data_IF_715744630092
#
_entry.id   IF_715744630092
#
_cell.length_a   1.000
_cell.length_b   1.000
_cell.length_c   1.000
_cell.angle_alpha   90.00
_cell.angle_beta   90.00
_cell.angle_gamma   90.00
#
_symmetry.space_group_name_H-M   'P 1'
#
loop_
_entity.id
_entity.type
_entity.pdbx_description
1 polymer ?
#
# COMPACT_ATOMS: atom_id res chain seq x y z
N UNK A 1 27.61 -24.76 23.27
CA UNK A 1 26.70 -23.42 23.12
C UNK A 1 25.88 -23.61 21.79
N UNK A 2 24.75 -23.25 21.55
CA UNK A 2 23.82 -23.09 20.32
C UNK A 2 23.47 -21.35 20.41
N UNK A 3 23.11 -21.08 18.95
CA UNK A 3 22.76 -19.67 18.77
C UNK A 3 21.72 -19.56 18.02
N UNK A 4 20.51 -18.79 17.92
CA UNK A 4 19.70 -18.59 17.06
C UNK A 4 19.59 -17.08 17.36
N UNK A 5 18.11 -16.82 16.02
CA UNK A 5 18.08 -15.20 15.65
C UNK A 5 17.44 -15.28 14.86
N UNK A 6 16.01 -14.33 16.25
CA UNK A 6 15.08 -14.24 15.97
C UNK A 6 14.09 -14.94 15.79
N UNK A 7 13.80 -16.23 16.98
CA UNK A 7 13.27 -17.24 16.60
C UNK A 7 11.92 -16.88 16.62
N UNK A 8 10.82 -16.76 15.91
CA UNK A 8 9.76 -16.27 15.87
C UNK A 8 8.39 -17.56 16.24
N UNK A 9 8.63 -18.56 15.99
CA UNK A 9 7.71 -19.98 15.87
C UNK A 9 8.30 -21.31 16.80
N UNK A 10 7.48 -22.12 17.04
CA UNK A 10 8.11 -23.31 18.08
C UNK A 10 6.92 -24.50 17.65
N UNK A 11 7.21 -25.67 17.51
CA UNK A 11 6.45 -26.60 17.86
C UNK A 11 7.31 -27.50 18.66
N UNK A 12 6.40 -28.19 20.10
CA UNK A 12 6.91 -29.10 20.51
C UNK A 12 6.02 -30.10 19.90
N UNK A 13 7.18 -31.61 19.56
CA UNK A 13 6.63 -32.81 19.32
C UNK A 13 7.45 -33.94 19.42
N UNK A 14 7.00 -34.69 20.37
CA UNK A 14 7.47 -36.01 21.23
C UNK A 14 8.71 -36.07 21.43
N UNK A 15 9.27 -35.29 22.28
CA UNK A 15 10.31 -34.64 23.09
C UNK A 15 11.57 -34.07 22.36
N UNK A 16 11.35 -33.38 21.00
CA UNK A 16 11.53 -32.21 20.58
C UNK A 16 10.82 -31.01 20.27
N UNK A 17 11.99 -30.05 19.73
CA UNK A 17 11.11 -28.20 19.60
C UNK A 17 11.75 -28.26 18.40
N UNK A 18 10.85 -27.95 17.31
CA UNK A 18 11.32 -27.78 16.42
C UNK A 18 11.22 -25.71 16.22
N UNK A 19 12.05 -25.13 15.67
CA UNK A 19 11.82 -23.75 15.51
C UNK A 19 12.16 -23.19 14.48
N UNK A 20 11.34 -22.29 14.37
CA UNK A 20 12.05 -21.13 13.03
C UNK A 20 13.32 -20.12 13.63
N UNK A 21 14.35 -20.29 12.85
CA UNK A 21 15.37 -19.65 13.46
C UNK A 21 15.20 -18.31 12.17
N UNK A 22 14.27 -17.71 12.45
CA UNK A 22 13.95 -16.93 11.18
C UNK A 22 14.91 -16.01 10.31
N UNK A 23 15.90 -15.53 10.96
CA UNK A 23 16.92 -14.50 10.39
C UNK A 23 17.97 -15.67 9.87
N UNK A 24 18.15 -16.87 10.46
CA UNK A 24 19.60 -17.53 10.08
C UNK A 24 18.62 -18.53 8.73
N UNK A 25 17.63 -18.08 8.44
CA UNK A 25 16.75 -18.49 6.89
C UNK A 25 16.67 -20.29 7.57
N UNK A 26 16.50 -21.03 8.65
CA UNK A 26 16.62 -22.35 8.79
C UNK A 26 15.50 -22.50 9.97
N UNK A 27 15.30 -24.15 10.18
CA UNK A 27 14.56 -24.58 10.83
C UNK A 27 15.75 -25.61 12.01
N UNK A 28 15.55 -25.10 13.12
CA UNK A 28 16.56 -25.69 14.42
C UNK A 28 15.24 -26.70 14.71
N UNK A 29 16.25 -28.10 15.48
CA UNK A 29 15.73 -29.42 16.15
C UNK A 29 16.11 -29.02 17.37
N UNK A 30 15.59 -28.95 18.30
CA UNK A 30 16.03 -29.38 20.08
C UNK A 30 15.87 -30.33 20.30
N UNK A 31 16.57 -31.18 20.60
CA UNK A 31 16.38 -32.69 21.46
C UNK A 31 16.15 -32.03 23.12
N UNK A 32 15.04 -32.72 23.78
CA UNK A 32 15.50 -31.90 24.86
C UNK A 32 15.57 -33.22 25.85
N UNK A 33 16.12 -34.28 25.76
CA UNK A 33 16.78 -35.38 26.86
C UNK A 33 18.01 -35.16 26.61
N UNK A 34 18.89 -34.62 25.69
CA UNK A 34 20.04 -34.14 24.92
C UNK A 34 20.75 -32.75 25.55
N UNK A 35 19.40 -32.13 25.23
CA UNK A 35 19.67 -30.74 24.81
C UNK A 35 20.45 -30.17 24.07
N UNK A 36 20.71 -31.18 22.93
CA UNK A 36 21.13 -30.92 21.94
C UNK A 36 20.36 -30.04 20.69
N UNK A 37 21.10 -28.89 20.03
CA UNK A 37 20.43 -28.10 18.88
C UNK A 37 21.00 -28.71 17.72
N UNK A 38 20.37 -29.06 16.46
CA UNK A 38 21.04 -28.97 15.71
C UNK A 38 19.81 -28.22 14.25
N UNK A 39 20.99 -27.98 13.00
CA UNK A 39 19.85 -27.54 11.91
C UNK A 39 19.19 -28.80 11.24
N UNK A 40 17.52 -28.38 11.37
CA UNK A 40 16.99 -29.64 10.94
C UNK A 40 16.73 -29.29 9.42
N UNK A 41 16.27 -28.24 8.69
CA UNK A 41 16.21 -27.65 7.58
C UNK A 41 16.87 -26.52 7.32
N UNK A 42 16.85 -26.15 6.11
CA UNK A 42 17.60 -24.98 5.08
C UNK A 42 19.31 -24.61 4.99
N UNK A 43 19.37 -24.51 4.33
CA UNK A 43 20.75 -24.08 3.96
C UNK A 43 21.42 -22.67 4.75
N UNK A 44 20.08 -21.88 5.19
CA UNK A 44 20.62 -20.38 5.50
C UNK A 44 20.49 -19.48 4.81
N UNK A 45 20.82 -19.48 3.69
CA UNK A 45 20.62 -18.55 2.21
C UNK A 45 18.62 -18.17 2.13
N UNK A 46 18.95 -17.01 2.33
CA UNK A 46 17.36 -16.52 1.93
C UNK A 46 17.71 -17.02 0.52
N UNK A 47 16.52 -17.30 -0.03
CA UNK A 47 15.82 -17.95 -1.71
C UNK A 47 14.58 -18.35 -1.40
N UNK A 48 14.52 -19.17 -2.58
CA UNK A 48 13.06 -19.77 -2.96
C UNK A 48 13.27 -21.11 -3.09
N UNK A 49 14.11 -21.68 -3.11
CA UNK A 49 14.65 -22.96 -3.24
C UNK A 49 13.94 -24.52 -2.69
N UNK A 50 13.36 -25.37 -2.91
CA UNK A 50 12.92 -26.57 -2.34
C UNK A 50 13.81 -27.90 -1.85
N UNK A 51 14.99 -27.50 -3.08
CA UNK A 51 15.86 -28.39 -2.94
C UNK A 51 17.58 -27.99 -3.46
N UNK A 52 18.20 -28.15 -2.29
CA UNK A 52 17.99 -28.08 -0.64
C UNK A 52 17.17 -26.88 -0.66
N UNK A 53 16.20 -26.80 0.41
CA UNK A 53 15.27 -25.71 0.79
C UNK A 53 16.04 -24.44 1.65
N UNK A 54 15.93 -23.61 0.70
CA UNK A 54 16.19 -22.18 1.26
C UNK A 54 14.76 -21.10 2.10
N UNK A 55 14.86 -21.00 2.73
CA UNK A 55 13.70 -20.28 3.47
C UNK A 55 13.79 -18.87 3.48
N UNK A 56 12.88 -18.33 3.57
CA UNK A 56 13.14 -16.32 3.54
C UNK A 56 11.91 -16.37 5.12
N UNK A 57 12.87 -16.00 6.18
CA UNK A 57 12.04 -15.82 7.81
C UNK A 57 11.19 -16.93 7.64
N UNK A 58 11.84 -17.96 8.12
CA UNK A 58 10.20 -19.04 8.31
C UNK A 58 9.97 -18.58 10.18
N UNK A 59 8.30 -18.45 9.90
CA UNK A 59 8.42 -17.81 11.14
C UNK A 59 7.50 -18.53 12.00
N UNK A 60 6.24 -19.36 11.68
CA UNK A 60 5.49 -20.53 11.74
C UNK A 60 5.43 -21.61 11.41
N UNK A 61 5.32 -22.68 12.83
CA UNK A 61 5.20 -24.23 12.69
C UNK A 61 4.00 -24.52 13.46
N UNK A 62 3.48 -26.35 12.33
CA UNK A 62 2.31 -26.60 12.43
C UNK A 62 2.51 -28.35 12.26
N UNK A 63 1.36 -29.11 12.71
CA UNK A 63 2.24 -30.90 12.50
C UNK A 63 0.98 -30.83 12.62
N UNK A 64 0.24 -31.87 11.34
CA UNK A 64 -0.90 -32.50 11.40
C UNK A 64 -0.38 -34.11 10.16
N UNK A 65 -0.70 -35.30 11.35
CA UNK A 65 -0.16 -36.39 10.86
C UNK A 65 1.35 -36.29 11.25
N UNK A 66 2.06 -36.91 9.79
CA UNK A 66 3.15 -37.23 9.53
C UNK A 66 4.13 -35.92 8.62
N UNK A 67 2.97 -34.72 9.00
CA UNK A 67 3.88 -33.69 7.78
C UNK A 67 3.96 -32.17 9.12
N UNK A 68 4.88 -31.56 8.51
CA UNK A 68 5.52 -30.31 9.32
C UNK A 68 5.03 -29.12 8.33
N UNK A 69 4.39 -28.19 8.72
CA UNK A 69 4.07 -27.01 7.57
C UNK A 69 4.60 -25.66 8.64
N UNK A 70 5.57 -25.36 7.71
CA UNK A 70 5.95 -24.08 7.55
C UNK A 70 5.21 -23.20 6.68
N UNK A 71 5.47 -21.48 7.60
CA UNK A 71 4.79 -20.64 7.11
C UNK A 71 6.32 -19.68 6.76
N UNK A 72 6.84 -19.72 5.00
CA UNK A 72 7.84 -19.54 4.50
C UNK A 72 7.62 -18.01 4.21
N UNK A 73 7.53 -16.88 5.20
CA UNK A 73 6.70 -15.77 5.14
C UNK A 73 7.39 -14.43 3.87
N UNK A 74 8.52 -14.29 3.42
CA UNK A 74 8.98 -13.52 2.77
C UNK A 74 8.95 -14.23 1.26
N UNK A 75 8.99 -15.52 1.56
CA UNK A 75 8.48 -16.00 -0.08
C UNK A 75 7.15 -16.63 -0.16
N UNK A 76 6.31 -16.21 0.72
CA UNK A 76 4.82 -16.02 0.95
C UNK A 76 3.77 -17.27 0.23
N UNK A 77 4.84 -18.36 1.33
CA UNK A 77 4.43 -19.39 0.94
C UNK A 77 3.89 -20.42 1.93
N UNK A 78 3.60 -22.01 1.98
CA UNK A 78 3.40 -22.58 2.85
C UNK A 78 4.16 -23.77 2.52
N UNK A 79 5.61 -24.08 2.92
CA UNK A 79 5.48 -25.16 3.16
C UNK A 79 5.47 -26.48 3.71
N UNK A 80 5.21 -28.04 3.31
CA UNK A 80 5.37 -29.09 3.92
C UNK A 80 6.55 -29.80 3.80
N UNK A 81 6.86 -30.26 5.06
CA UNK A 81 7.61 -31.60 5.38
C UNK A 81 7.53 -32.62 5.73
N UNK A 82 7.70 -33.41 4.53
CA UNK A 82 7.45 -34.43 5.01
C UNK A 82 8.67 -35.56 6.09
N UNK A 83 8.00 -36.03 7.56
CA UNK A 83 8.87 -36.13 8.60
C UNK A 83 10.11 -37.06 8.82
N UNK A 84 9.40 -38.78 7.64
CA UNK A 84 9.80 -39.73 7.11
C UNK A 84 11.24 -39.29 6.69
N UNK A 85 11.43 -38.48 5.68
CA UNK A 85 11.85 -38.44 4.63
C UNK A 85 12.83 -36.65 4.60
N UNK A 86 12.44 -36.08 5.09
CA UNK A 86 12.56 -34.69 5.33
C UNK A 86 12.44 -33.90 4.20
N UNK A 87 12.06 -34.29 2.93
CA UNK A 87 11.43 -34.38 1.62
C UNK A 87 10.29 -32.63 1.73
N UNK A 88 10.56 -31.38 1.30
CA UNK A 88 9.54 -30.22 1.30
C UNK A 88 9.00 -30.26 -0.11
N UNK A 89 7.59 -30.01 0.33
CA UNK A 89 6.80 -29.07 -0.89
C UNK A 89 6.28 -27.96 -0.35
N UNK A 90 6.05 -27.10 -1.42
CA UNK A 90 4.76 -26.62 -1.30
C UNK A 90 3.64 -26.81 -1.36
N UNK A 91 3.01 -26.71 -0.15
CA UNK A 91 0.86 -26.86 -0.04
C UNK A 91 0.50 -25.84 -0.72
N UNK A 92 -0.07 -26.14 -1.63
CA UNK A 92 -1.34 -25.70 -2.85
C UNK A 92 -2.55 -25.98 -2.26
N UNK A 93 -3.17 -24.62 -1.77
CA UNK A 93 -4.73 -24.83 -1.76
C UNK A 93 -5.17 -24.64 -3.32
N UNK A 94 -6.17 -25.86 -3.24
CA UNK A 94 -6.89 -25.92 -4.40
C UNK A 94 -7.83 -25.40 -4.34
N UNK A 95 -8.53 -24.93 -5.75
CA UNK A 95 -9.89 -23.99 -5.45
C UNK A 95 -9.92 -22.21 -5.66
N UNK A 96 -8.68 -22.14 -4.73
CA UNK A 96 -8.70 -20.60 -4.63
C UNK A 96 -8.33 -19.92 -6.56
N UNK A 97 -9.42 -19.39 -6.54
CA UNK A 97 -9.06 -18.42 -7.74
C UNK A 97 -9.10 -16.68 -7.10
N UNK A 98 -8.45 -16.02 -7.07
CA UNK A 98 -8.55 -14.54 -6.88
C UNK A 98 -9.68 -13.63 -7.23
N UNK A 99 -9.77 -13.10 -5.70
CA UNK A 99 -10.95 -12.40 -5.73
C UNK A 99 -11.07 -11.44 -7.18
N UNK A 100 -12.64 -11.29 -7.38
CA UNK A 100 -12.56 -10.33 -8.68
C UNK A 100 -11.87 -8.68 -8.07
N UNK A 101 -11.58 -8.06 -8.72
CA UNK A 101 -10.93 -6.76 -8.23
C UNK A 101 -12.68 -6.14 -8.30
N UNK A 102 -12.23 -5.53 -7.11
CA UNK A 102 -13.77 -4.61 -6.65
C UNK A 102 -14.23 -3.62 -8.21
N UNK A 103 -15.59 -4.07 -8.95
CA UNK A 103 -16.11 -3.28 -9.86
C UNK A 103 -16.26 -1.67 -9.77
N UNK A 104 -16.57 -1.06 -8.67
CA UNK A 104 -16.37 0.22 -8.36
C UNK A 104 -14.80 0.26 -7.76
N UNK A 105 -14.12 1.79 -8.00
CA UNK A 105 -13.11 1.97 -7.31
C UNK A 105 -13.61 2.64 -6.40
N UNK A 106 -13.19 1.90 -5.17
CA UNK A 106 -12.77 2.33 -3.63
C UNK A 106 -12.44 3.51 -3.69
N UNK A 107 -12.81 4.57 -3.46
CA UNK A 107 -12.65 5.81 -3.39
C UNK A 107 -12.87 6.77 -2.05
N UNK A 108 -13.19 5.63 -1.20
CA UNK A 108 -13.30 6.06 0.71
C UNK A 108 -12.15 6.34 0.48
N UNK A 109 -10.87 6.26 0.72
CA UNK A 109 -9.72 6.98 0.28
C UNK A 109 -9.91 8.45 0.53
N UNK A 110 -10.31 8.97 -0.55
CA UNK A 110 -10.57 10.18 -1.07
C UNK A 110 -12.02 10.77 -0.77
N UNK A 111 -12.72 9.73 -0.78
CA UNK A 111 -14.56 10.53 -0.65
C UNK A 111 -15.15 10.96 0.95
N UNK A 112 -13.40 11.28 1.71
CA UNK A 112 -14.36 11.82 3.45
C UNK A 112 -13.83 13.20 3.23
N UNK A 113 -14.53 14.13 2.54
CA UNK A 113 -14.14 15.99 2.85
C UNK A 113 -15.58 15.97 3.46
N UNK A 114 -15.37 16.67 4.31
CA UNK A 114 -16.78 17.53 5.20
C UNK A 114 -17.24 18.30 4.81
N UNK A 115 -16.50 19.04 3.63
CA UNK A 115 -17.69 20.16 2.71
C UNK A 115 -16.92 19.90 1.50
N UNK A 116 -18.03 20.17 -0.08
CA UNK A 116 -17.32 20.18 -0.75
C UNK A 116 -17.34 21.78 -1.30
N UNK A 117 -16.43 21.97 -1.99
CA UNK A 117 -15.93 23.60 -2.59
C UNK A 117 -16.57 23.71 -3.74
N UNK A 118 -17.25 24.64 -4.01
CA UNK A 118 -17.62 25.42 -5.23
C UNK A 118 -16.52 25.95 -5.92
N UNK A 119 -16.44 26.43 -6.91
CA UNK A 119 -15.39 26.83 -7.99
C UNK A 119 -16.03 27.95 -9.09
N UNK A 120 -15.71 29.07 -9.26
CA UNK A 120 -16.19 29.36 -10.55
C UNK A 120 -15.57 28.50 -11.94
N UNK A 121 -16.43 28.37 -12.82
CA UNK A 121 -16.48 28.05 -13.90
C UNK A 121 -14.88 27.88 -14.80
N UNK A 122 -13.82 27.09 -15.07
CA UNK A 122 -12.88 27.28 -15.69
C UNK A 122 -12.97 26.70 -16.55
N UNK A 123 -12.28 27.69 -18.09
CA UNK A 123 -12.09 27.43 -19.09
C UNK A 123 -10.63 26.47 -19.72
N UNK A 124 -11.05 25.50 -20.07
CA UNK A 124 -9.91 24.60 -20.50
C UNK A 124 -9.94 24.32 -21.77
N UNK A 125 -8.57 23.70 -22.33
CA UNK A 125 -8.78 23.43 -23.66
C UNK A 125 -9.18 21.79 -24.52
N UNK A 126 -10.06 21.52 -25.36
CA UNK A 126 -10.13 20.10 -25.58
C UNK A 126 -9.25 19.36 -25.51
N UNK A 127 -8.71 18.03 -25.27
CA UNK A 127 -7.87 17.18 -25.95
C UNK A 127 -6.61 17.24 -25.72
N UNK A 128 -6.40 18.42 -25.02
CA UNK A 128 -4.66 18.64 -24.12
C UNK A 128 -5.05 18.11 -22.40
N UNK A 129 -4.06 17.64 -21.94
CA UNK A 129 -4.13 16.96 -20.71
C UNK A 129 -3.71 18.44 -19.50
N UNK A 130 -4.80 18.75 -18.80
CA UNK A 130 -4.97 19.65 -18.05
C UNK A 130 -4.42 19.24 -16.38
N UNK A 131 -3.46 20.38 -16.23
CA UNK A 131 -2.68 20.13 -15.29
C UNK A 131 -3.80 20.97 -13.77
N UNK A 132 -3.98 20.56 -12.50
CA UNK A 132 -4.43 21.41 -11.66
C UNK A 132 -3.85 21.45 -10.38
N UNK A 133 -3.73 22.95 -10.02
CA UNK A 133 -2.98 23.70 -9.07
C UNK A 133 -3.75 23.48 -7.72
N UNK A 134 -3.28 23.27 -6.58
CA UNK A 134 -4.08 23.56 -5.40
C UNK A 134 -3.31 24.43 -4.33
N UNK A 135 -3.78 25.40 -4.16
CA UNK A 135 -3.04 25.84 -3.41
C UNK A 135 -3.44 26.25 -1.65
N UNK A 136 -3.26 25.30 -0.76
CA UNK A 136 -3.84 25.38 0.47
C UNK A 136 -3.03 26.63 1.37
N UNK A 137 -3.98 27.50 1.90
CA UNK A 137 -3.18 28.23 3.33
C UNK A 137 -3.68 26.59 4.39
N UNK A 138 -1.99 26.61 4.88
CA UNK A 138 -2.36 26.31 5.71
C UNK A 138 -2.00 26.77 7.35
N UNK A 139 -2.40 26.63 8.49
CA UNK A 139 -1.87 26.80 10.02
C UNK A 139 -0.53 27.20 9.77
N UNK A 140 -0.27 28.03 10.83
CA UNK A 140 0.89 28.55 10.90
C UNK A 140 1.99 27.79 11.10
N UNK A 141 3.04 27.49 11.56
CA UNK A 141 4.13 26.56 11.17
C UNK A 141 4.33 25.23 10.47
N UNK A 142 3.17 24.90 10.04
CA UNK A 142 2.67 23.32 8.70
C UNK A 142 3.08 24.21 7.77
N UNK A 143 3.91 22.84 6.61
CA UNK A 143 3.91 22.81 5.44
C UNK A 143 3.35 21.61 4.76
N UNK A 144 3.40 21.80 3.60
CA UNK A 144 3.42 20.06 2.97
C UNK A 144 4.21 19.87 2.82
N UNK A 145 4.30 18.26 2.61
CA UNK A 145 5.39 17.23 3.09
C UNK A 145 5.06 16.29 1.62
N UNK A 146 6.52 16.47 1.05
CA UNK A 146 6.20 16.11 -0.24
C UNK A 146 6.46 14.34 -0.33
N UNK A 147 7.07 13.86 1.11
CA UNK A 147 6.77 12.58 1.54
C UNK A 147 5.77 11.97 1.44
N UNK A 148 4.60 12.40 1.72
CA UNK A 148 3.24 12.53 1.92
C UNK A 148 2.46 11.62 0.67
N UNK A 149 1.90 11.11 0.83
CA UNK A 149 1.18 10.65 -0.02
C UNK A 149 -0.03 11.57 -0.74
N UNK A 150 -0.08 11.90 -1.99
CA UNK A 150 -0.77 13.47 -2.16
C UNK A 150 -1.86 11.87 -3.88
N UNK A 151 -3.23 12.04 -3.44
CA UNK A 151 -4.03 11.42 -4.25
C UNK A 151 -4.92 11.81 -4.61
N UNK A 152 -5.24 11.61 -5.89
CA UNK A 152 -6.71 12.19 -6.32
C UNK A 152 -7.64 11.60 -6.71
N UNK A 153 -9.01 11.46 -7.13
CA UNK A 153 -9.62 11.25 -8.04
C UNK A 153 -10.87 12.29 -8.56
N UNK A 154 -11.11 12.39 -10.13
CA UNK A 154 -11.90 13.01 -10.41
C UNK A 154 -13.53 12.20 -11.06
N UNK A 155 -14.35 12.43 -10.90
CA UNK A 155 -15.60 12.26 -11.08
C UNK A 155 -16.08 13.20 -11.65
N UNK A 156 -17.42 12.33 -12.05
CA UNK A 156 -18.88 13.44 -13.16
C UNK A 156 -19.80 13.77 -11.97
N UNK A 157 -19.93 14.87 -11.84
CA UNK A 157 -21.10 15.09 -11.06
C UNK A 157 -22.48 14.79 -11.26
N UNK A 158 -22.72 14.39 -12.47
CA UNK A 158 -24.23 13.88 -12.89
C UNK A 158 -23.96 12.67 -13.11
N UNK A 159 -22.68 11.62 -13.13
CA UNK A 159 -22.68 10.41 -12.71
C UNK A 159 -21.46 9.70 -12.02
N UNK A 160 -21.91 9.72 -10.68
CA UNK A 160 -20.91 9.73 -9.51
C UNK A 160 -20.16 8.48 -9.96
N UNK A 161 -20.81 7.19 -10.17
CA UNK A 161 -19.81 6.47 -9.91
C UNK A 161 -19.19 5.58 -11.73
N UNK A 162 -19.39 7.09 -12.62
CA UNK A 162 -18.07 6.96 -13.40
C UNK A 162 -16.81 8.15 -13.43
N UNK A 163 -15.95 7.37 -12.56
CA UNK A 163 -14.31 7.62 -11.93
C UNK A 163 -13.54 8.03 -13.66
N UNK A 164 -13.34 9.28 -13.99
CA UNK A 164 -12.73 9.82 -15.44
C UNK A 164 -11.26 10.10 -15.09
N UNK A 165 -10.39 10.30 -13.96
CA UNK A 165 -9.28 10.25 -13.87
C UNK A 165 -9.29 10.01 -12.31
N UNK A 166 -8.01 9.23 -11.97
CA UNK A 166 -7.20 9.14 -10.71
C UNK A 166 -6.13 9.03 -11.04
N UNK A 167 -5.22 9.25 -9.65
CA UNK A 167 -3.87 9.43 -10.30
C UNK A 167 -3.06 9.77 -8.94
N UNK A 168 -1.46 10.03 -8.48
CA UNK A 168 -0.67 10.46 -7.57
C UNK A 168 -0.83 12.28 -7.88
N UNK A 169 -0.63 12.78 -6.95
CA UNK A 169 -0.24 14.18 -7.29
C UNK A 169 1.39 14.39 -6.68
N UNK A 170 2.07 15.68 -7.15
CA UNK A 170 3.12 15.86 -6.61
C UNK A 170 2.53 17.19 -5.44
N UNK A 171 4.10 17.76 -4.65
CA UNK A 171 3.84 18.56 -4.03
C UNK A 171 5.26 19.57 -4.78
N UNK A 172 4.57 20.24 -4.99
CA UNK A 172 5.61 21.91 -5.82
C UNK A 172 6.06 23.01 -5.32
N UNK A 173 6.58 23.13 -3.87
CA UNK A 173 6.93 24.26 -3.25
C UNK A 173 5.38 24.28 -2.14
N UNK A 174 5.19 24.82 -2.42
CA UNK A 174 3.55 25.56 -1.40
C UNK A 174 2.11 25.30 -2.48
N UNK A 175 1.94 24.38 -3.18
CA UNK A 175 1.03 23.88 -3.91
C UNK A 175 0.99 22.15 -4.24
N UNK A 176 0.05 21.71 -4.66
CA UNK A 176 -0.40 20.05 -4.65
C UNK A 176 -0.15 20.07 -6.39
N UNK A 177 0.15 19.46 -6.89
CA UNK A 177 -0.37 19.54 -9.16
C UNK A 177 -0.20 18.24 -9.08
N UNK A 178 -1.53 18.25 -9.66
CA UNK A 178 -2.64 16.62 -10.13
C UNK A 178 -2.34 17.32 -11.54
N UNK A 179 -1.73 15.59 -12.27
CA UNK A 179 -1.99 16.30 -14.21
C UNK A 179 -3.48 15.25 -14.33
N UNK A 180 -3.71 15.73 -15.20
CA UNK A 180 -4.96 15.13 -15.75
C UNK A 180 -4.81 14.22 -17.14
N UNK A 181 -5.36 13.28 -17.60
CA UNK A 181 -5.09 13.24 -18.81
C UNK A 181 -5.90 13.85 -20.01
N UNK A 182 -5.81 13.50 -21.35
CA UNK A 182 -6.50 14.51 -22.43
C UNK A 182 -7.71 13.80 -22.31
N UNK A 183 -8.96 14.90 -21.69
CA UNK A 183 -10.44 14.35 -21.91
C UNK A 183 -10.98 15.00 -22.62
N UNK A 184 -12.00 13.97 -23.30
CA UNK A 184 -12.57 13.69 -24.74
C UNK A 184 -13.46 15.08 -24.88
N UNK A 185 -14.55 14.79 -23.70
CA UNK A 185 -15.61 15.59 -23.08
C UNK A 185 -15.19 16.39 -22.01
N UNK A 186 -14.71 17.74 -22.27
CA UNK A 186 -14.64 18.99 -20.73
C UNK A 186 -15.26 19.79 -20.40
N UNK A 187 -16.86 19.65 -20.91
CA UNK A 187 -17.82 20.38 -20.31
C UNK A 187 -18.57 19.44 -19.74
N UNK A 188 -18.78 20.29 -18.70
CA UNK A 188 -19.71 19.36 -17.41
C UNK A 188 -19.26 19.96 -16.10
N UNK A 189 -20.09 19.62 -14.96
CA UNK A 189 -19.43 19.82 -13.58
C UNK A 189 -18.83 18.41 -13.55
N UNK A 190 -17.03 18.34 -12.71
CA UNK A 190 -16.76 17.19 -11.94
C UNK A 190 -16.43 17.82 -10.61
N UNK A 191 -16.72 16.29 -9.89
CA UNK A 191 -16.11 16.27 -8.22
C UNK A 191 -14.62 15.91 -8.45
N UNK A 192 -13.84 16.89 -7.65
CA UNK A 192 -12.58 16.65 -7.29
C UNK A 192 -12.43 16.39 -6.09
N UNK A 193 -12.04 15.09 -5.92
CA UNK A 193 -11.56 14.21 -4.44
C UNK A 193 -10.26 14.41 -4.20
N UNK A 194 -9.22 15.15 -3.43
CA UNK A 194 -8.10 15.06 -3.56
C UNK A 194 -7.39 14.53 -1.36
N UNK A 195 -6.51 13.93 -1.58
CA UNK A 195 -5.82 14.09 -0.33
C UNK A 195 -4.46 14.25 -0.32
N UNK A 196 -4.07 14.75 0.39
CA UNK A 196 -2.99 15.18 0.98
C UNK A 196 -2.53 15.32 2.16
N UNK A 197 -1.35 14.97 2.74
CA UNK A 197 -0.36 15.78 4.14
C UNK A 197 0.56 16.99 4.09
N UNK A 198 0.40 17.08 5.62
CA UNK A 198 0.97 18.53 5.98
C UNK A 198 1.76 18.43 7.28
N UNK A 199 2.97 18.48 7.18
CA UNK A 199 3.46 18.68 8.60
C UNK A 199 4.13 19.79 9.64
N UNK A 200 4.33 20.05 10.52
CA UNK A 200 4.75 20.98 11.21
C UNK A 200 6.57 20.14 11.61
N UNK A 201 7.72 21.38 11.01
CA UNK A 201 9.20 21.19 11.14
C UNK A 201 9.47 20.92 12.52
N UNK A 202 10.16 19.92 12.68
CA UNK A 202 10.95 19.96 13.99
C UNK A 202 11.11 18.23 14.23
N UNK A 203 12.20 17.67 15.35
CA UNK A 203 11.53 16.80 16.28
C UNK A 203 10.36 16.41 16.66
N UNK A 204 9.99 15.41 16.36
CA UNK A 204 8.49 15.09 16.96
C UNK A 204 7.26 15.82 15.89
N UNK A 205 7.78 16.31 14.93
CA UNK A 205 6.18 16.94 13.84
C UNK A 205 5.37 16.32 13.91
N UNK A 206 4.17 16.73 13.82
CA UNK A 206 3.13 16.07 13.98
C UNK A 206 2.45 16.25 12.90
N UNK A 207 2.67 15.02 11.79
CA UNK A 207 1.96 15.07 10.42
C UNK A 207 0.46 15.24 10.48
N UNK A 208 -0.25 15.85 9.98
CA UNK A 208 -1.72 15.67 9.61
C UNK A 208 -2.09 15.45 8.21
N UNK A 209 -3.17 14.62 7.88
CA UNK A 209 -3.42 14.34 6.77
C UNK A 209 -4.91 14.96 6.26
N UNK A 210 -4.91 15.37 4.92
CA UNK A 210 -6.67 16.17 4.95
C UNK A 210 -7.30 15.61 3.68
N UNK A 211 -8.30 15.69 3.23
CA UNK A 211 -9.11 15.46 2.65
C UNK A 211 -10.24 16.81 2.16
N UNK A 212 -9.52 16.98 0.47
CA UNK A 212 -10.67 18.44 0.09
C UNK A 212 -11.50 17.78 -0.91
N UNK A 213 -12.74 18.16 -1.16
CA UNK A 213 -13.47 17.99 -2.37
C UNK A 213 -13.92 19.56 -3.28
N UNK A 214 -14.00 19.26 -4.61
CA UNK A 214 -14.53 20.37 -5.50
C UNK A 214 -15.72 20.39 -6.22
N UNK A 215 -16.48 20.61 -6.73
CA UNK A 215 -17.33 20.90 -8.18
C UNK A 215 -16.54 22.01 -8.58
N UNK A 216 -15.85 21.36 -9.80
CA UNK A 216 -15.54 22.24 -10.79
C UNK A 216 -16.33 22.27 -12.03
N UNK A 217 -16.90 22.70 -12.11
CA UNK A 217 -17.40 23.58 -13.84
C UNK A 217 -16.11 23.76 -14.74
N UNK A 218 -15.99 22.85 -15.63
CA UNK A 218 -15.34 23.24 -16.45
C UNK A 218 -16.17 23.77 -17.87
N UNK A 219 -15.68 23.95 -18.72
CA UNK A 219 -16.07 24.73 -20.29
C UNK A 219 -14.84 24.37 -20.97
N UNK A 220 -15.62 23.64 -22.31
CA UNK A 220 -14.00 23.44 -23.34
C UNK A 220 -14.25 25.06 -24.03
N UNK A 221 -12.91 25.34 -24.40
CA UNK A 221 -13.36 26.75 -25.18
C UNK A 221 -11.57 26.92 -25.93
N UNK A 222 -12.16 26.52 -27.44
CA UNK A 222 -10.68 26.42 -28.08
C UNK A 222 -9.78 27.52 -28.73
N UNK A 223 -10.07 28.43 -27.88
CA UNK A 223 -9.26 29.73 -28.07
C UNK A 223 -8.50 30.18 -26.48
N UNK A 224 -8.59 29.09 -25.61
CA UNK A 224 -8.06 30.09 -24.49
C UNK A 224 -6.00 29.07 -24.49
N UNK A 225 -5.87 29.94 -23.53
CA UNK A 225 -4.03 29.41 -23.59
C UNK A 225 -4.29 28.67 -22.04
N UNK A 226 -4.99 28.96 -21.55
CA UNK A 226 -5.28 27.91 -19.90
C UNK A 226 -5.57 26.48 -19.82
N UNK A 227 -4.16 25.67 -19.85
CA UNK A 227 -4.08 24.12 -19.90
C UNK A 227 -4.21 24.31 -17.84
N UNK A 228 -4.18 25.22 -17.48
CA UNK A 228 -4.03 24.60 -15.75
C UNK A 228 -5.60 25.45 -14.97
N UNK A 229 -6.06 24.74 -14.48
CA UNK A 229 -6.78 24.67 -13.00
C UNK A 229 -6.35 25.34 -11.78
N UNK A 230 -6.49 26.10 -11.06
CA UNK A 230 -6.24 26.95 -10.06
C UNK A 230 -7.16 26.99 -9.01
N UNK A 231 -7.21 26.10 -7.77
CA UNK A 231 -8.12 26.20 -6.38
C UNK A 231 -7.38 26.30 -5.74
N UNK A 232 -8.23 27.28 -4.56
CA UNK A 232 -7.62 27.60 -3.26
C UNK A 232 -8.24 26.72 -1.99
N UNK A 233 -7.87 26.68 -1.15
CA UNK A 233 -8.36 25.81 0.10
C UNK A 233 -7.58 26.52 1.20
N UNK A 234 -8.56 26.81 2.29
CA UNK A 234 -8.15 27.45 3.70
C UNK A 234 -8.39 26.65 4.41
N UNK A 235 -7.10 26.36 4.98
CA UNK A 235 -7.23 25.72 6.67
C UNK A 235 -6.69 26.08 7.42
N UNK A 236 -6.27 27.84 7.69
CA UNK A 236 -5.43 28.42 8.72
C UNK A 236 -6.16 28.37 10.30
N UNK A 237 -7.48 27.95 10.07
CA UNK A 237 -8.11 27.71 11.54
C UNK A 237 -8.36 26.53 11.58
N UNK A 238 -7.74 25.38 11.25
CA UNK A 238 -8.26 23.75 11.47
C UNK A 238 -6.48 23.61 12.36
#
# INVERSE_FOLDING_TARGET
EARLQRPLGGLYDSGRVFVGDTYNHKLKAIDLKTNEVKTFLGTGKDGNSLHPVEFSEPSGLAKVGNRLFVADTNNQRICVVNLDDNKVSEFKIAGLTPPSLPKAVDDSFTAAADKTLKVAPQKVIPGVAVKINVSPRLPAEYKLSPLAPVKFTLKSAENPDVVLARGKGAVEGDRLVLQLPAMKQLTGTYVLNLRFGYCRDGVGGLCKQHSAQWNIPLQAEKESKNDTVSLSLDLSKE
#
